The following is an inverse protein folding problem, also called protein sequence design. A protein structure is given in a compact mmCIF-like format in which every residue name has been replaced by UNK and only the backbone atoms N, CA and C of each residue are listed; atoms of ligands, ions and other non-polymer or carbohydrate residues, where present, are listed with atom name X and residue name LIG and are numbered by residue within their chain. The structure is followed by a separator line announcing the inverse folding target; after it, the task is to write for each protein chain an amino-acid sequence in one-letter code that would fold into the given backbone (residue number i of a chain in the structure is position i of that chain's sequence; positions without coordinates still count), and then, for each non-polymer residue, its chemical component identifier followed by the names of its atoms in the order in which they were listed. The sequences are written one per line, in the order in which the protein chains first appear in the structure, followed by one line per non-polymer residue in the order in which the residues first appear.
data_IF_508464974380
#
_entry.id   IF_508464974380
#
_cell.length_a   1.000
_cell.length_b   1.000
_cell.length_c   1.000
_cell.angle_alpha   90.00
_cell.angle_beta   90.00
_cell.angle_gamma   90.00
#
_symmetry.space_group_name_H-M   'P 1'
#
loop_
_entity.id
_entity.type
_entity.pdbx_description
1 polymer ?
#
# COMPACT_ATOMS: atom_id res chain seq x y z
N UNK A 1 -7.85 24.73 -6.21
CA UNK A 1 -6.96 24.96 -4.89
C UNK A 1 -6.53 26.32 -5.19
N UNK A 2 -6.01 27.13 -3.94
CA UNK A 2 -5.47 27.96 -3.90
C UNK A 2 -3.49 28.35 -4.36
N UNK A 3 -3.73 29.59 -4.73
CA UNK A 3 -1.76 29.65 -5.81
C UNK A 3 -1.34 30.06 -4.51
N UNK A 4 0.07 29.63 -4.57
CA UNK A 4 1.18 29.82 -3.66
C UNK A 4 1.64 31.25 -3.32
N UNK A 5 1.34 32.30 -4.26
CA UNK A 5 1.21 33.48 -3.82
C UNK A 5 0.73 33.92 -2.66
N UNK A 6 -0.56 33.59 -2.65
CA UNK A 6 -1.75 34.17 -1.65
C UNK A 6 -1.61 33.13 -0.08
N UNK A 7 -0.10 32.47 -0.67
CA UNK A 7 0.26 31.66 1.40
C UNK A 7 1.37 33.05 1.70
N UNK A 8 1.36 32.86 3.08
CA UNK A 8 2.13 33.33 3.79
C UNK A 8 2.57 32.61 4.84
N UNK A 9 3.55 32.57 5.34
CA UNK A 9 4.37 32.24 6.56
C UNK A 9 4.25 33.44 7.95
N UNK A 10 4.06 34.57 7.37
CA UNK A 10 4.11 35.77 8.25
C UNK A 10 2.81 35.95 8.87
N UNK A 11 2.75 36.39 10.25
CA UNK A 11 1.54 36.61 10.79
C UNK A 11 0.81 37.69 10.08
N UNK A 12 -0.42 37.46 9.55
CA UNK A 12 -1.82 38.16 9.34
C UNK A 12 -2.56 38.74 10.40
N UNK A 13 -2.70 39.92 10.64
CA UNK A 13 -3.57 40.56 11.35
C UNK A 13 -5.15 40.79 10.71
N UNK A 14 -5.30 39.62 10.80
CA UNK A 14 -7.39 39.30 10.83
C UNK A 14 -8.12 40.29 11.53
N UNK A 15 -7.33 40.33 12.76
CA UNK A 15 -8.02 41.31 14.09
C UNK A 15 -6.94 41.90 14.97
N UNK A 16 -7.56 43.24 13.99
CA UNK A 16 -6.15 44.32 14.52
C UNK A 16 -6.63 44.06 16.20
N UNK A 17 -5.77 44.37 17.03
CA UNK A 17 -5.18 44.39 18.93
C UNK A 17 -4.32 45.12 19.12
N UNK A 18 -4.52 45.80 20.35
CA UNK A 18 -3.13 46.40 21.47
C UNK A 18 -2.38 45.49 21.41
N UNK A 19 -1.15 45.66 20.94
CA UNK A 19 0.01 45.45 21.26
C UNK A 19 0.37 44.34 22.51
N UNK A 20 -0.04 45.31 23.62
CA UNK A 20 -0.37 44.48 24.70
C UNK A 20 -1.19 43.29 25.42
N UNK A 21 -1.87 42.69 24.08
CA UNK A 21 -3.15 42.08 23.97
C UNK A 21 -2.58 40.59 23.15
N UNK A 22 -1.95 41.13 21.43
CA UNK A 22 -1.14 40.22 20.51
C UNK A 22 -0.32 39.38 22.07
N UNK A 23 0.40 40.26 22.32
CA UNK A 23 1.84 39.77 23.43
C UNK A 23 1.32 38.47 24.34
N UNK A 24 0.39 38.97 24.65
CA UNK A 24 -0.19 37.77 25.89
C UNK A 24 -0.78 36.46 25.13
N UNK A 25 -1.50 36.65 24.09
CA UNK A 25 -1.99 35.84 23.23
C UNK A 25 -0.72 34.72 22.36
N UNK A 26 0.26 35.72 21.93
CA UNK A 26 1.19 34.87 21.33
C UNK A 26 2.36 34.25 23.05
N UNK A 27 2.12 34.71 23.93
CA UNK A 27 2.58 33.71 25.13
C UNK A 27 1.70 32.63 25.83
N UNK A 28 0.50 32.89 25.28
CA UNK A 28 -0.18 31.63 25.40
C UNK A 28 0.16 30.88 24.14
N UNK A 29 -0.17 30.63 23.19
CA UNK A 29 0.51 29.99 22.17
C UNK A 29 1.62 29.35 22.39
N UNK A 30 2.88 30.20 22.44
CA UNK A 30 4.13 29.44 22.61
C UNK A 30 3.79 28.75 23.67
N UNK A 31 3.24 28.84 24.96
CA UNK A 31 3.14 28.22 25.98
C UNK A 31 2.39 26.36 25.57
N UNK A 32 1.37 26.68 24.53
CA UNK A 32 0.91 25.47 24.01
C UNK A 32 1.80 24.68 23.30
N UNK A 33 3.06 25.25 22.76
CA UNK A 33 3.84 24.15 21.87
C UNK A 33 4.75 24.25 22.61
N UNK A 34 5.13 24.49 23.72
CA UNK A 34 6.14 23.68 24.83
C UNK A 34 5.99 22.66 26.20
N UNK A 35 4.20 22.84 25.90
CA UNK A 35 4.09 21.74 26.60
C UNK A 35 4.51 20.49 26.60
N UNK A 36 4.86 19.78 28.23
CA UNK A 36 5.32 18.24 28.66
C UNK A 36 4.44 17.89 29.43
N UNK A 37 3.38 18.15 29.85
CA UNK A 37 2.92 17.28 31.18
C UNK A 37 1.25 18.21 31.60
N UNK A 38 0.41 17.17 31.68
CA UNK A 38 -1.20 17.41 32.51
C UNK A 38 -1.09 18.45 33.25
N UNK A 39 -0.45 18.73 34.24
CA UNK A 39 -0.61 19.58 34.99
C UNK A 39 -0.05 20.92 33.98
N UNK A 40 0.22 20.97 33.36
CA UNK A 40 0.80 22.61 32.46
C UNK A 40 -0.49 22.72 31.60
N UNK A 41 -1.27 21.67 30.89
CA UNK A 41 -2.20 21.56 29.97
C UNK A 41 -3.42 22.62 31.00
N UNK A 42 -3.48 22.10 32.11
CA UNK A 42 -5.03 22.54 32.93
C UNK A 42 -4.56 23.81 33.56
N UNK A 43 -3.35 24.31 33.85
CA UNK A 43 -2.88 25.56 33.62
C UNK A 43 -3.37 26.28 32.53
N UNK A 44 -2.79 25.81 31.65
CA UNK A 44 -3.23 26.71 30.44
C UNK A 44 -4.87 26.66 29.83
N UNK A 45 -5.48 25.61 30.01
CA UNK A 45 -6.89 26.18 30.05
C UNK A 45 -7.61 26.86 31.13
N UNK A 46 -7.13 26.85 32.12
CA UNK A 46 -7.19 28.24 33.07
C UNK A 46 -7.26 29.44 32.73
N UNK A 47 -6.21 29.48 31.86
CA UNK A 47 -5.01 30.88 31.56
C UNK A 47 -6.37 30.99 30.28
N UNK A 48 -6.24 30.48 29.24
CA UNK A 48 -7.03 30.54 28.28
C UNK A 48 -9.03 30.65 28.51
N UNK A 49 -9.14 30.44 29.30
CA UNK A 49 -10.87 30.54 30.02
C UNK A 49 -10.78 32.06 30.83
N UNK A 50 -9.60 32.59 31.54
CA UNK A 50 -9.67 33.63 31.88
C UNK A 50 -9.57 34.59 31.02
N UNK A 51 -8.72 34.46 29.68
CA UNK A 51 -8.48 35.31 28.98
C UNK A 51 -9.65 35.82 28.13
N UNK A 52 -10.48 34.72 27.89
CA UNK A 52 -11.59 34.85 27.08
C UNK A 52 -12.81 35.54 27.63
N UNK A 53 -12.85 35.10 29.14
CA UNK A 53 -13.51 36.28 30.03
C UNK A 53 -13.44 37.71 29.95
N UNK A 54 -12.20 37.66 29.85
CA UNK A 54 -11.60 39.79 30.30
C UNK A 54 -11.63 40.06 28.93
N UNK A 55 -11.38 39.42 27.82
CA UNK A 55 -10.92 39.56 26.43
C UNK A 55 -11.97 38.37 25.16
N UNK A 56 -13.41 39.11 25.61
CA UNK A 56 -13.99 37.78 24.80
C UNK A 56 -14.09 38.23 23.25
N UNK A 57 -13.94 39.11 22.75
CA UNK A 57 -13.71 39.76 20.65
C UNK A 57 -12.27 39.12 20.46
N UNK A 58 -12.01 38.10 20.84
CA UNK A 58 -10.37 37.53 20.21
C UNK A 58 -10.59 35.98 19.66
N UNK A 59 -11.15 35.32 18.61
CA UNK A 59 -11.40 34.24 18.18
C UNK A 59 -9.92 33.46 18.71
N UNK A 60 -9.03 33.43 18.48
CA UNK A 60 -7.90 32.81 18.56
C UNK A 60 -7.66 32.07 19.65
N UNK A 61 -8.40 32.90 20.72
CA UNK A 61 -8.35 32.22 22.00
C UNK A 61 -8.86 31.07 22.26
N UNK A 62 -10.11 31.34 21.71
CA UNK A 62 -11.52 30.06 21.82
C UNK A 62 -10.51 29.00 20.95
N UNK A 63 -10.17 29.11 19.37
CA UNK A 63 -9.21 28.15 19.19
C UNK A 63 -8.31 27.55 19.83
N UNK A 64 -7.47 28.07 20.58
CA UNK A 64 -6.39 27.31 21.53
C UNK A 64 -7.07 26.97 22.17
N UNK A 65 -7.74 27.47 23.29
CA UNK A 65 -9.18 26.73 24.65
C UNK A 65 -9.18 25.05 23.47
N UNK A 66 -10.36 25.15 22.67
CA UNK A 66 -10.09 23.95 21.74
C UNK A 66 -9.42 22.66 21.43
N UNK A 67 -8.40 23.63 21.12
CA UNK A 67 -6.93 22.86 20.45
C UNK A 67 -6.73 21.82 22.28
N UNK A 68 -6.51 23.05 23.41
CA UNK A 68 -6.25 22.48 24.52
C UNK A 68 -6.84 21.10 24.87
N UNK A 69 -8.29 21.11 24.50
CA UNK A 69 -8.97 20.12 24.82
C UNK A 69 -9.00 18.91 24.24
N UNK A 70 -8.39 19.17 22.79
CA UNK A 70 -8.06 17.59 22.05
C UNK A 70 -7.07 17.37 22.74
N UNK A 71 -5.97 18.00 23.01
CA UNK A 71 -4.96 17.72 23.63
C UNK A 71 -4.91 17.09 24.96
N UNK A 72 -6.21 17.23 25.98
CA UNK A 72 -6.91 16.41 26.84
C UNK A 72 -7.77 15.59 26.55
N UNK A 73 -7.63 15.30 24.95
CA UNK A 73 -8.77 14.10 24.32
C UNK A 73 -9.86 14.09 25.31
N UNK A 74 -10.85 15.34 25.47
CA UNK A 74 -12.08 15.81 25.56
C UNK A 74 -12.47 16.27 24.68
N UNK A 75 -13.03 15.49 23.68
CA UNK A 75 -13.48 16.16 22.65
C UNK A 75 -15.11 17.02 22.95
N UNK A 76 -15.83 16.59 23.51
CA UNK A 76 -17.25 16.71 23.77
C UNK A 76 -16.75 18.56 24.35
N UNK A 77 -15.87 18.50 25.31
CA UNK A 77 -15.40 20.39 25.56
C UNK A 77 -14.93 20.91 23.98
N UNK A 78 -13.87 20.00 23.28
CA UNK A 78 -13.57 20.90 22.23
C UNK A 78 -14.54 21.17 21.14
N UNK A 79 -15.23 20.71 20.71
CA UNK A 79 -16.76 20.55 20.22
C UNK A 79 -17.40 21.64 20.68
N UNK A 80 -17.64 22.17 21.97
CA UNK A 80 -18.99 22.60 22.29
C UNK A 80 -18.16 24.33 22.77
N UNK A 81 -16.70 24.14 22.30
CA UNK A 81 -15.67 25.55 22.23
C UNK A 81 -15.77 26.03 20.74
N UNK A 82 -15.30 24.89 19.89
CA UNK A 82 -15.69 24.98 18.15
C UNK A 82 -16.79 25.90 17.67
N UNK A 83 -18.31 25.35 18.36
CA UNK A 83 -19.14 25.33 18.35
C UNK A 83 -19.84 27.11 18.52
N UNK A 84 -18.92 27.54 19.86
CA UNK A 84 -19.44 28.60 20.35
C UNK A 84 -18.22 29.74 19.71
N UNK A 85 -17.10 29.22 19.31
CA UNK A 85 -16.38 29.98 18.05
C UNK A 85 -16.85 30.32 16.64
N UNK A 86 -17.63 29.26 16.07
CA UNK A 86 -18.18 30.15 14.79
C UNK A 86 -19.55 30.77 14.98
N UNK A 87 -20.35 29.93 16.33
CA UNK A 87 -21.18 31.31 17.05
C UNK A 87 -21.25 32.38 16.72
N UNK A 88 -19.84 33.18 17.57
CA UNK A 88 -19.46 34.60 17.96
C UNK A 88 -18.59 34.73 17.13
N UNK A 89 -18.18 34.09 15.65
CA UNK A 89 -16.96 34.57 14.99
C UNK A 89 -17.08 33.74 13.62
N UNK A 90 -18.11 34.16 12.91
CA UNK A 90 -18.89 33.07 11.72
C UNK A 90 -17.90 33.38 10.55
N UNK A 91 -17.36 34.28 10.65
CA UNK A 91 -16.21 34.54 9.37
C UNK A 91 -14.68 34.10 9.89
N UNK A 92 -14.58 33.45 11.11
CA UNK A 92 -13.52 33.02 11.29
C UNK A 92 -13.17 32.15 10.53
N UNK A 93 -12.11 31.68 9.71
CA UNK A 93 -11.58 30.12 8.94
C UNK A 93 -11.67 29.12 9.68
N UNK A 94 -10.78 29.29 10.83
CA UNK A 94 -10.69 28.36 11.94
C UNK A 94 -11.74 27.32 12.46
N UNK A 95 -12.81 28.09 13.02
CA UNK A 95 -14.05 27.88 13.17
C UNK A 95 -15.02 27.31 12.17
N UNK A 96 -14.63 27.77 11.37
CA UNK A 96 -15.16 27.10 10.17
C UNK A 96 -14.79 25.41 9.41
N UNK A 97 -13.28 25.57 9.93
CA UNK A 97 -12.79 24.23 9.44
C UNK A 97 -12.67 23.02 10.33
N UNK A 98 -12.73 23.93 12.04
CA UNK A 98 -12.46 23.10 12.92
C UNK A 98 -14.17 22.51 13.24
N UNK A 99 -15.00 22.73 12.85
CA UNK A 99 -16.62 21.81 13.50
C UNK A 99 -16.93 21.17 12.47
N UNK A 100 -16.31 21.26 11.08
CA UNK A 100 -15.99 20.11 9.60
C UNK A 100 -15.46 18.79 10.37
N UNK A 101 -14.03 19.20 11.07
CA UNK A 101 -12.81 18.66 10.97
C UNK A 101 -13.27 17.68 12.83
N UNK A 102 -14.51 18.37 13.33
CA UNK A 102 -14.31 17.47 14.90
C UNK A 102 -16.07 16.33 14.77
N UNK A 103 -16.56 16.76 13.78
CA UNK A 103 -18.25 15.99 13.37
C UNK A 103 -18.97 15.59 12.34
N UNK A 104 -18.13 15.70 11.50
CA UNK A 104 -18.50 15.05 9.78
C UNK A 104 -19.01 13.70 10.23
N UNK A 105 -20.57 13.39 10.24
CA UNK A 105 -21.41 12.53 10.35
C UNK A 105 -22.27 12.51 9.17
N UNK A 106 -23.12 11.33 8.87
CA UNK A 106 -23.87 11.33 7.40
C UNK A 106 -24.92 12.78 7.47
N UNK A 107 -25.12 12.88 8.84
CA UNK A 107 -26.76 14.26 8.94
C UNK A 107 -25.71 15.52 8.79
N UNK A 108 -24.46 15.61 8.86
CA UNK A 108 -23.09 16.75 8.69
C UNK A 108 -23.45 17.17 7.33
N UNK A 109 -23.47 16.36 6.48
CA UNK A 109 -23.36 16.42 4.81
C UNK A 109 -23.32 17.94 4.39
N UNK A 110 -24.97 17.86 4.65
CA UNK A 110 -25.80 18.64 4.00
C UNK A 110 -25.71 20.07 4.40
N UNK A 111 -24.94 20.35 5.15
CA UNK A 111 -24.21 21.65 5.81
C UNK A 111 -22.64 22.29 5.05
N UNK A 112 -21.74 20.99 4.51
CA UNK A 112 -20.59 21.61 4.64
C UNK A 112 -20.46 22.68 3.80
N UNK A 113 -21.48 22.96 2.62
CA UNK A 113 -21.32 23.87 1.80
C UNK A 113 -21.41 25.13 2.22
N UNK A 114 -22.43 25.15 3.54
CA UNK A 114 -22.48 26.56 4.54
C UNK A 114 -21.50 26.82 4.97
N UNK A 115 -20.79 25.78 5.38
CA UNK A 115 -19.38 25.93 5.82
C UNK A 115 -18.36 26.36 5.21
N UNK A 116 -18.05 25.82 4.81
CA UNK A 116 -16.58 25.88 3.61
C UNK A 116 -17.01 26.55 2.00
N UNK A 117 -18.20 26.60 1.83
CA UNK A 117 -18.69 27.24 0.59
C UNK A 117 -18.54 26.36 -0.34
N UNK A 118 -19.39 26.41 -1.49
CA UNK A 118 -20.08 25.85 -2.62
C UNK A 118 -18.77 25.26 -3.64
N UNK A 119 -18.44 25.67 -3.68
CA UNK A 119 -16.88 25.82 -4.50
C UNK A 119 -15.76 24.77 -3.49
N UNK A 120 -15.70 24.62 -2.74
CA UNK A 120 -15.09 23.91 -1.55
C UNK A 120 -13.42 24.93 -2.02
N UNK A 121 -13.65 25.54 -2.40
CA UNK A 121 -11.77 26.64 -2.51
C UNK A 121 -11.56 27.96 -1.35
N UNK A 122 -10.93 28.15 -1.09
CA UNK A 122 -10.50 29.33 0.23
C UNK A 122 -10.71 30.14 -0.87
N UNK A 123 -10.40 30.76 -2.18
CA UNK A 123 -10.83 32.24 -2.91
C UNK A 123 -12.07 32.17 -2.98
N UNK A 124 -12.40 31.44 -3.27
CA UNK A 124 -14.07 32.23 -3.55
C UNK A 124 -14.59 31.62 -2.57
N UNK A 125 -14.41 31.43 -1.34
CA UNK A 125 -15.16 31.59 0.10
C UNK A 125 -14.90 32.82 0.59
N UNK A 126 -13.63 33.23 0.40
CA UNK A 126 -13.15 34.79 0.72
C UNK A 126 -12.41 35.42 -0.16
N UNK A 127 -12.79 36.36 -1.28
CA UNK A 127 -12.80 36.78 -2.47
C UNK A 127 -11.72 37.80 -2.46
N UNK A 128 -12.49 38.85 -1.94
CA UNK A 128 -11.79 39.82 -0.75
C UNK A 128 -10.12 39.79 0.02
N UNK A 129 -9.60 38.48 0.15
CA UNK A 129 -8.74 37.95 0.89
C UNK A 129 -7.22 38.09 0.03
N UNK A 130 -6.21 38.47 0.28
CA UNK A 130 -5.09 38.63 -0.64
C UNK A 130 -4.00 37.90 0.03
N UNK A 131 -3.94 37.38 1.24
CA UNK A 131 -3.43 36.43 1.23
C UNK A 131 -3.86 35.30 3.11
N UNK A 132 -3.63 34.58 3.03
CA UNK A 132 -3.72 33.43 3.82
C UNK A 132 -2.79 32.84 4.63
N UNK A 133 -2.57 32.71 5.92
CA UNK A 133 -1.52 31.93 7.05
C UNK A 133 -1.97 30.41 6.63
N UNK A 134 -0.20 30.13 6.46
CA UNK A 134 0.17 28.62 6.32
C UNK A 134 -1.19 27.05 7.08
N UNK A 135 -1.03 27.92 8.06
CA UNK A 135 -2.36 27.12 9.06
C UNK A 135 -3.61 27.42 9.05
N UNK A 136 -3.92 28.60 8.42
CA UNK A 136 -5.63 28.71 7.66
C UNK A 136 -5.45 27.57 6.40
N UNK A 137 -4.77 28.21 5.07
CA UNK A 137 -4.71 26.73 4.14
C UNK A 137 -4.86 25.57 4.55
N UNK A 138 -4.17 24.69 5.49
CA UNK A 138 -3.87 23.59 5.81
C UNK A 138 -5.07 22.86 6.63
N UNK A 139 -5.86 23.92 7.60
CA UNK A 139 -6.58 23.39 8.49
C UNK A 139 -8.13 23.66 7.46
N UNK A 140 -7.94 24.41 6.18
CA UNK A 140 -9.14 24.24 5.60
C UNK A 140 -9.23 22.98 4.90
N UNK A 141 -8.05 22.43 4.01
CA UNK A 141 -8.16 21.73 3.01
C UNK A 141 -8.04 20.52 3.20
N UNK A 142 -7.62 20.23 4.83
CA UNK A 142 -7.96 19.12 5.70
C UNK A 142 -9.13 18.37 6.09
N UNK A 143 -10.12 19.60 6.37
CA UNK A 143 -11.66 19.70 6.58
C UNK A 143 -12.39 19.38 5.15
N UNK A 144 -11.96 19.82 4.18
CA UNK A 144 -12.53 19.40 2.56
C UNK A 144 -11.94 17.64 2.60
N UNK A 145 -10.59 17.37 2.73
CA UNK A 145 -10.10 15.93 2.31
C UNK A 145 -11.12 15.34 3.19
N UNK A 146 -11.39 15.70 4.24
CA UNK A 146 -12.34 14.84 5.45
C UNK A 146 -13.67 14.94 5.05
N UNK A 147 -14.33 15.66 4.32
CA UNK A 147 -15.51 15.57 3.67
C UNK A 147 -15.70 14.64 2.61
N UNK A 148 -14.50 14.80 1.62
CA UNK A 148 -14.21 14.03 0.63
C UNK A 148 -13.91 12.59 1.43
N UNK A 149 -13.76 12.28 1.74
CA UNK A 149 -13.50 10.80 2.60
C UNK A 149 -15.02 10.30 3.06
N UNK A 150 -15.67 10.70 3.59
CA UNK A 150 -16.53 10.27 4.80
C UNK A 150 -18.09 10.78 3.60
N UNK A 151 -18.01 11.41 2.56
CA UNK A 151 -19.56 11.07 0.95
C UNK A 151 -18.23 10.17 -0.02
N UNK A 152 -17.19 9.40 0.41
CA UNK A 152 -16.31 8.39 -0.95
C UNK A 152 -16.26 8.96 -2.04
N UNK A 153 -15.83 10.19 -1.79
CA UNK A 153 -15.40 11.12 -3.42
C UNK A 153 -13.75 10.67 -3.09
N UNK A 154 -13.38 9.68 -3.38
CA UNK A 154 -12.35 9.27 -3.53
C UNK A 154 -11.26 10.17 -4.08
N UNK A 155 -11.69 10.23 -5.59
CA UNK A 155 -10.34 10.62 -6.35
C UNK A 155 -10.90 11.70 -6.61
N UNK A 156 -11.41 12.91 -5.90
CA UNK A 156 -11.61 14.10 -5.35
C UNK A 156 -10.56 14.27 -4.08
N UNK A 157 -10.70 13.65 -3.26
CA UNK A 157 -9.38 13.36 -2.05
C UNK A 157 -8.03 13.47 -2.66
N UNK A 158 -7.66 12.39 -4.15
CA UNK A 158 -6.84 12.01 -4.52
C UNK A 158 -6.16 13.44 -5.14
N UNK A 159 -7.28 14.13 -5.67
CA UNK A 159 -6.55 15.57 -6.34
C UNK A 159 -6.04 15.99 -5.68
N UNK A 160 -7.04 16.19 -4.48
CA UNK A 160 -7.00 17.54 -3.56
C UNK A 160 -5.31 16.93 -2.94
N UNK A 161 -5.22 15.95 -2.63
CA UNK A 161 -4.13 15.64 -2.07
C UNK A 161 -2.73 15.63 -2.94
N UNK A 162 -3.26 15.59 -4.05
CA UNK A 162 -1.71 15.50 -4.78
C UNK A 162 -1.68 17.61 -5.14
N UNK A 163 -2.77 18.02 -5.53
CA UNK A 163 -1.91 19.46 -5.33
C UNK A 163 -1.86 20.04 -4.10
N UNK A 164 -2.29 19.99 -2.96
CA UNK A 164 -1.89 20.25 -1.58
C UNK A 164 -0.64 19.68 -1.15
N UNK A 165 0.44 18.75 -1.95
CA UNK A 165 1.32 17.77 -1.22
C UNK A 165 2.56 18.58 -2.52
N UNK A 166 2.43 19.23 -3.71
CA UNK A 166 3.17 20.30 -4.55
C UNK A 166 3.45 21.36 -4.07
N UNK A 167 2.39 22.36 -3.44
CA UNK A 167 2.40 23.19 -2.46
C UNK A 167 2.96 23.00 -0.94
N UNK A 168 2.66 22.31 -0.38
CA UNK A 168 2.65 22.19 1.19
C UNK A 168 3.26 20.59 1.44
N UNK A 169 4.35 19.93 0.92
CA UNK A 169 4.51 18.53 1.02
C UNK A 169 5.40 18.54 2.19
N UNK A 170 6.06 19.36 3.03
CA UNK A 170 6.54 19.47 4.54
C UNK A 170 5.32 19.74 5.59
N UNK A 171 4.55 20.18 5.41
CA UNK A 171 3.43 20.13 6.89
C UNK A 171 2.67 19.34 7.03
N UNK A 172 2.41 19.04 8.58
CA UNK A 172 1.84 18.11 9.22
C UNK A 172 0.46 18.05 8.88
N UNK A 173 -0.14 18.80 8.15
CA UNK A 173 -1.51 18.30 8.01
C UNK A 173 -1.48 17.74 6.65
N UNK A 174 -0.83 17.88 5.55
CA UNK A 174 -0.70 17.61 4.48
C UNK A 174 -0.43 16.12 4.54
N UNK A 175 0.35 16.20 5.51
CA UNK A 175 0.50 14.16 5.80
C UNK A 175 -0.61 13.34 6.25
N UNK A 176 -1.50 14.17 7.25
CA UNK A 176 -2.76 13.77 7.63
C UNK A 176 -3.78 13.60 6.54
N UNK A 177 -3.75 14.16 5.48
CA UNK A 177 -4.27 14.41 4.27
C UNK A 177 -4.43 12.91 3.55
N UNK A 178 -2.63 12.72 3.43
CA UNK A 178 -2.40 11.50 2.78
C UNK A 178 -2.28 10.24 3.43
N UNK A 179 -2.92 10.19 4.68
CA UNK A 179 -3.33 9.15 5.55
C UNK A 179 -4.93 9.05 5.14
N UNK A 180 -5.93 9.91 4.81
CA UNK A 180 -7.41 9.71 4.75
C UNK A 180 -7.13 9.06 3.17
N UNK A 181 -5.99 9.56 2.24
CA UNK A 181 -6.03 9.40 0.96
C UNK A 181 -5.90 7.79 0.89
N UNK A 182 -4.97 7.21 1.84
CA UNK A 182 -4.46 5.47 1.75
C UNK A 182 -5.80 5.12 2.59
N UNK A 183 -6.61 5.14 3.20
CA UNK A 183 -7.67 4.78 3.87
C UNK A 183 -8.84 4.64 3.18
N UNK A 184 -8.93 5.83 2.32
CA UNK A 184 -10.15 5.63 0.60
C UNK A 184 -9.91 5.35 -0.31
N UNK A 185 -8.49 4.66 -0.42
CA UNK A 185 -8.21 4.00 -1.63
C UNK A 185 -8.42 2.37 -1.27
N UNK A 186 -7.98 2.22 0.12
CA UNK A 186 -8.66 0.66 0.63
C UNK A 186 -9.79 0.46 0.65
N UNK A 187 -10.76 1.56 1.23
CA UNK A 187 -12.46 1.71 0.85
C UNK A 187 -12.94 1.17 -0.46
N UNK A 188 -12.18 2.12 -1.29
CA UNK A 188 -12.53 2.02 -2.69
C UNK A 188 -12.16 0.61 -3.34
N UNK A 189 -10.99 -0.09 -2.96
CA UNK A 189 -10.98 -1.32 -3.53
C UNK A 189 -11.74 -2.33 -2.94
N UNK A 190 -11.89 -2.11 -1.60
CA UNK A 190 -12.70 -3.24 -0.66
C UNK A 190 -14.43 -3.40 -1.85
N UNK A 191 -14.27 -2.36 -2.11
CA UNK A 191 -15.83 -1.91 -2.65
C UNK A 191 -16.25 -2.55 -4.00
N UNK A 192 -14.95 -2.25 -4.32
CA UNK A 192 -14.53 -2.77 -6.50
C UNK A 192 -14.51 -4.38 -5.98
N UNK A 193 -13.56 -4.62 -5.05
CA UNK A 193 -13.81 -6.47 -4.82
C UNK A 193 -15.38 -7.04 -5.06
N UNK A 194 -16.43 -5.99 -4.05
CA UNK A 194 -17.07 -6.88 -3.96
C UNK A 194 -18.18 -6.97 -5.17
N UNK A 195 -17.86 -5.86 -6.24
CA UNK A 195 -18.55 -5.56 -7.48
C UNK A 195 -18.40 -6.32 -8.70
N UNK A 196 -16.91 -7.50 -8.51
CA UNK A 196 -16.16 -7.62 -9.60
C UNK A 196 -16.42 -9.33 -9.12
N UNK A 197 -16.37 -10.20 -10.60
CA UNK A 197 -16.13 -11.38 -10.11
C UNK A 197 -14.88 -11.88 -9.49
N UNK A 198 -14.94 -12.84 -8.60
CA UNK A 198 -13.77 -13.25 -7.80
C UNK A 198 -13.95 -14.62 -7.37
N UNK A 199 -12.51 -15.35 -7.58
CA UNK A 199 -12.50 -16.79 -7.40
C UNK A 199 -12.53 -17.22 -5.58
N UNK A 200 -13.08 -17.71 -5.21
CA UNK A 200 -12.93 -17.96 -3.65
C UNK A 200 -11.98 -18.82 -3.15
N UNK A 201 -10.85 -18.95 -3.07
CA UNK A 201 -9.70 -20.15 -2.90
C UNK A 201 -10.34 -21.30 -1.74
N UNK A 202 -9.64 -22.58 -2.02
CA UNK A 202 -10.28 -23.65 -1.29
C UNK A 202 -8.87 -24.49 -0.84
N UNK A 203 -7.93 -23.72 0.26
CA UNK A 203 -6.31 -24.73 -0.13
C UNK A 203 -6.46 -26.25 -0.02
N UNK A 204 -5.73 -26.16 -0.82
CA UNK A 204 -5.44 -27.80 -1.08
C UNK A 204 -5.28 -28.13 0.40
N UNK A 205 -5.60 -29.31 1.17
CA UNK A 205 -5.57 -29.62 2.38
C UNK A 205 -4.69 -30.85 2.45
N UNK A 206 -3.14 -30.37 2.45
CA UNK A 206 -2.23 -31.57 2.65
C UNK A 206 -2.37 -32.54 3.99
N UNK A 207 -1.82 -33.96 4.22
CA UNK A 207 -2.41 -34.96 5.06
C UNK A 207 -1.09 -34.32 6.03
N UNK A 208 -1.69 -34.02 6.92
CA UNK A 208 -0.59 -33.41 8.27
C UNK A 208 -0.01 -34.57 9.04
N UNK A 209 1.30 -34.09 9.41
CA UNK A 209 2.03 -35.42 10.57
C UNK A 209 2.87 -34.39 10.92
N UNK A 210 3.50 -35.30 12.19
CA UNK A 210 4.27 -34.74 13.10
C UNK A 210 5.63 -35.44 13.15
N UNK A 211 6.00 -35.98 11.77
CA UNK A 211 7.53 -36.95 11.34
C UNK A 211 8.23 -36.01 10.76
N UNK A 212 9.15 -35.80 11.53
CA UNK A 212 9.84 -35.11 10.47
C UNK A 212 10.35 -36.29 9.44
N UNK A 213 10.82 -35.53 8.05
CA UNK A 213 11.62 -35.82 7.19
C UNK A 213 13.02 -36.67 7.05
N UNK A 214 13.20 -37.81 7.02
CA UNK A 214 14.90 -38.25 6.98
C UNK A 214 15.41 -37.80 5.57
N UNK A 215 16.97 -36.90 6.14
CA UNK A 215 17.78 -36.31 4.99
C UNK A 215 18.96 -36.99 4.54
N UNK A 216 19.19 -36.49 3.96
CA UNK A 216 20.86 -37.58 3.42
C UNK A 216 21.90 -36.49 4.05
N UNK A 217 21.49 -35.40 3.88
CA UNK A 217 22.63 -34.44 4.19
C UNK A 217 22.16 -33.53 5.56
N UNK A 218 21.71 -34.48 6.40
CA UNK A 218 21.43 -34.33 7.56
C UNK A 218 21.33 -32.90 8.52
N UNK A 219 23.32 -32.56 8.47
CA UNK A 219 23.65 -31.79 9.68
C UNK A 219 23.44 -30.34 8.51
N UNK A 220 23.37 -30.30 7.35
CA UNK A 220 23.09 -29.45 6.71
C UNK A 220 22.01 -28.65 6.39
N UNK A 221 20.92 -29.87 6.39
CA UNK A 221 19.52 -29.33 6.37
C UNK A 221 18.72 -29.12 7.66
N UNK A 222 19.45 -29.20 8.91
CA UNK A 222 19.03 -28.91 10.20
C UNK A 222 19.20 -27.81 10.29
N UNK A 223 20.00 -26.67 9.73
CA UNK A 223 20.66 -25.54 9.47
C UNK A 223 18.94 -24.43 9.02
N UNK A 224 18.71 -25.06 8.09
CA UNK A 224 17.05 -24.42 7.68
C UNK A 224 16.28 -24.19 8.57
N UNK A 225 16.02 -25.42 9.48
CA UNK A 225 15.23 -25.41 10.74
C UNK A 225 15.77 -24.74 11.47
N UNK A 226 16.77 -24.59 12.02
CA UNK A 226 17.28 -23.93 13.62
C UNK A 226 17.95 -22.67 13.57
N UNK A 227 18.68 -22.18 12.11
CA UNK A 227 19.51 -20.81 12.18
C UNK A 227 18.40 -20.20 12.28
N UNK A 228 18.80 -18.35 12.28
CA UNK A 228 18.18 -17.82 12.14
C UNK A 228 18.82 -17.34 11.23
N UNK A 229 19.95 -17.23 10.23
CA UNK A 229 20.55 -17.30 9.56
C UNK A 229 21.97 -18.07 9.22
N UNK A 230 22.19 -18.38 7.48
CA UNK A 230 22.84 -19.09 7.04
C UNK A 230 24.17 -18.30 6.67
N UNK A 231 25.61 -18.98 6.95
CA UNK A 231 26.90 -17.93 6.61
C UNK A 231 27.09 -18.10 5.31
N UNK A 232 27.63 -16.32 4.86
CA UNK A 232 28.56 -17.16 3.90
C UNK A 232 29.33 -18.35 3.05
N UNK A 233 30.14 -18.61 3.86
CA UNK A 233 30.96 -19.88 3.57
C UNK A 233 29.89 -21.03 3.87
N UNK A 234 29.03 -21.59 4.34
CA UNK A 234 28.55 -22.61 5.09
C UNK A 234 27.29 -22.87 3.15
N UNK A 235 26.67 -22.36 3.17
CA UNK A 235 25.61 -22.17 2.17
C UNK A 235 26.18 -22.00 0.33
N UNK A 236 27.61 -21.54 0.19
CA UNK A 236 28.78 -22.35 -0.74
C UNK A 236 29.50 -23.55 -0.76
N UNK A 237 29.25 -23.79 1.14
CA UNK A 237 29.82 -25.19 0.65
C UNK A 237 28.10 -26.58 0.42
N UNK A 238 27.68 -25.77 0.70
CA UNK A 238 26.46 -26.50 0.65
C UNK A 238 26.43 -26.56 -0.94
N UNK A 239 26.21 -25.52 -1.57
CA UNK A 239 26.70 -25.95 -3.38
C UNK A 239 27.62 -26.89 -3.74
N UNK A 240 28.16 -27.09 -2.85
CA UNK A 240 29.66 -28.05 -3.75
C UNK A 240 28.97 -29.42 -3.45
N UNK A 241 28.03 -29.99 -2.60
CA UNK A 241 27.46 -30.99 -2.09
C UNK A 241 27.34 -31.93 -3.63
N UNK A 242 26.82 -32.83 -3.72
CA UNK A 242 26.51 -33.63 -4.94
C UNK A 242 25.30 -33.15 -5.11
N UNK A 243 24.83 -32.21 -5.90
CA UNK A 243 23.53 -31.53 -6.43
C UNK A 243 22.00 -32.16 -6.78
N UNK A 244 22.37 -33.44 -7.05
CA UNK A 244 21.16 -34.35 -7.29
C UNK A 244 20.45 -34.47 -5.77
N UNK A 245 21.54 -35.22 -5.17
CA UNK A 245 20.92 -35.54 -3.81
C UNK A 245 20.57 -34.10 -2.80
N UNK A 246 21.44 -32.87 -3.52
CA UNK A 246 21.06 -32.18 -1.96
C UNK A 246 19.61 -31.24 -2.87
N UNK A 247 19.08 -31.03 -4.21
CA UNK A 247 17.98 -31.11 -4.95
C UNK A 247 17.01 -32.39 -4.06
N UNK A 248 17.22 -33.45 -3.87
CA UNK A 248 16.09 -34.55 -3.26
C UNK A 248 15.64 -33.91 -1.99
N UNK A 249 16.95 -33.78 -1.40
CA UNK A 249 16.96 -33.21 0.34
C UNK A 249 15.88 -31.79 0.25
N UNK A 250 16.56 -30.79 -0.41
CA UNK A 250 16.14 -29.66 -0.45
C UNK A 250 14.57 -29.69 -0.82
N UNK A 251 13.89 -30.21 -1.90
CA UNK A 251 12.50 -30.69 -2.20
C UNK A 251 11.80 -31.42 -0.96
N UNK A 252 12.10 -32.46 -0.17
CA UNK A 252 11.84 -32.85 1.02
C UNK A 252 11.72 -31.84 2.45
N UNK A 253 11.88 -30.80 1.91
CA UNK A 253 12.51 -29.59 3.14
C UNK A 253 10.71 -28.94 2.64
N UNK A 254 10.32 -28.52 1.01
CA UNK A 254 9.18 -27.88 0.61
C UNK A 254 7.97 -28.73 1.56
N UNK A 255 8.57 -30.19 0.80
CA UNK A 255 7.17 -30.83 1.24
C UNK A 255 7.07 -30.83 2.69
N UNK A 256 7.86 -30.73 3.53
CA UNK A 256 7.87 -30.80 5.02
C UNK A 256 6.57 -29.91 5.25
N UNK A 257 7.25 -28.62 5.10
CA UNK A 257 6.57 -27.11 5.09
C UNK A 257 4.53 -27.62 4.92
N UNK A 258 4.31 -27.99 3.50
CA UNK A 258 3.23 -28.49 3.81
C UNK A 258 2.53 -29.78 4.60
N UNK A 259 3.15 -30.39 4.95
CA UNK A 259 2.75 -31.60 5.88
C UNK A 259 2.97 -31.64 6.98
N UNK A 260 4.04 -30.90 7.88
CA UNK A 260 4.02 -30.04 9.02
C UNK A 260 3.57 -29.08 9.63
N UNK A 261 2.52 -28.07 8.70
CA UNK A 261 2.18 -27.01 9.07
C UNK A 261 1.40 -26.57 10.23
N UNK A 262 0.71 -27.31 10.35
CA UNK A 262 -0.12 -27.31 12.24
C UNK A 262 0.52 -27.70 12.76
N UNK A 263 2.30 -28.20 12.85
CA UNK A 263 3.27 -28.77 13.97
C UNK A 263 3.84 -26.86 13.71
N UNK A 264 4.28 -26.60 13.16
CA UNK A 264 5.04 -25.36 12.86
C UNK A 264 4.38 -24.00 13.31
N UNK A 265 2.62 -24.33 12.87
CA UNK A 265 1.69 -22.80 12.92
C UNK A 265 1.55 -22.28 14.48
N UNK A 266 2.17 -23.39 15.30
CA UNK A 266 1.66 -23.03 16.50
C UNK A 266 2.97 -22.40 16.83
N UNK A 267 4.15 -21.86 15.98
CA UNK A 267 5.54 -21.51 16.82
C UNK A 267 5.41 -20.10 15.83
N UNK A 268 6.68 -19.41 16.57
CA UNK A 268 6.50 -18.30 15.59
C UNK A 268 7.08 -18.61 14.11
N UNK A 269 7.11 -17.58 12.66
CA UNK A 269 7.14 -17.41 11.97
C UNK A 269 8.42 -18.22 11.01
N UNK A 270 8.54 -19.43 9.91
CA UNK A 270 9.18 -20.13 9.67
C UNK A 270 9.89 -20.01 8.47
N UNK A 271 11.05 -19.90 8.22
CA UNK A 271 11.25 -19.33 7.01
C UNK A 271 12.30 -20.08 6.10
N UNK A 272 12.32 -21.44 6.66
CA UNK A 272 12.86 -22.82 6.24
C UNK A 272 12.63 -23.45 4.59
N UNK A 273 11.52 -22.78 4.40
CA UNK A 273 10.98 -23.00 3.23
C UNK A 273 11.35 -22.17 2.22
N UNK A 274 11.12 -20.92 2.38
CA UNK A 274 12.02 -19.77 1.99
C UNK A 274 13.32 -19.79 1.38
N UNK A 275 14.42 -20.53 2.57
CA UNK A 275 15.71 -20.93 2.16
C UNK A 275 15.74 -22.02 1.28
N UNK A 276 14.69 -22.83 1.45
CA UNK A 276 15.00 -24.12 0.72
C UNK A 276 15.06 -23.68 -0.98
N UNK A 277 13.67 -22.72 -1.22
CA UNK A 277 13.54 -22.65 -2.35
C UNK A 277 14.60 -21.48 -3.21
N UNK A 278 15.01 -20.77 -2.16
CA UNK A 278 16.84 -19.70 -2.58
C UNK A 278 17.59 -20.72 -3.35
N UNK A 279 17.92 -21.96 -2.12
CA UNK A 279 18.85 -22.58 -2.27
C UNK A 279 18.63 -23.71 -3.50
N UNK A 280 17.67 -23.77 -4.03
CA UNK A 280 16.90 -24.34 -5.41
C UNK A 280 16.81 -23.50 -6.84
N UNK A 281 17.02 -22.19 -6.19
CA UNK A 281 16.86 -20.75 -7.32
C UNK A 281 18.63 -20.97 -7.39
N UNK A 282 19.46 -21.14 -6.94
CA UNK A 282 21.26 -21.18 -6.72
C UNK A 282 21.66 -22.62 -7.70
N UNK A 283 20.83 -23.68 -7.08
CA UNK A 283 21.09 -24.58 -8.22
C UNK A 283 20.85 -24.59 -9.28
N UNK A 284 19.59 -23.79 -9.43
CA UNK A 284 18.77 -23.85 -10.91
C UNK A 284 18.03 -25.15 -11.21
N UNK A 285 17.19 -25.79 -10.09
CA UNK A 285 16.37 -26.87 -9.86
C UNK A 285 15.34 -26.38 -10.96
N UNK A 286 15.13 -27.87 -11.58
CA UNK A 286 13.98 -27.79 -12.68
C UNK A 286 12.79 -28.29 -12.07
N UNK A 287 13.26 -28.79 -10.82
CA UNK A 287 12.14 -29.78 -9.82
C UNK A 287 11.15 -28.66 -9.28
N UNK A 288 12.12 -27.45 -8.62
CA UNK A 288 11.31 -26.57 -7.76
C UNK A 288 10.10 -25.98 -8.43
N UNK A 289 9.68 -25.97 -10.29
CA UNK A 289 8.58 -25.23 -10.18
C UNK A 289 7.29 -26.20 -9.84
N UNK A 290 7.36 -26.81 -9.43
CA UNK A 290 6.39 -27.71 -9.18
C UNK A 290 5.85 -27.63 -7.84
N UNK A 291 6.83 -26.85 -6.96
CA UNK A 291 6.78 -26.18 -5.56
C UNK A 291 6.09 -25.19 -5.87
N UNK A 292 6.63 -24.20 -6.70
CA UNK A 292 6.47 -22.72 -6.80
C UNK A 292 4.96 -22.80 -6.76
N UNK A 293 4.32 -23.42 -7.64
CA UNK A 293 2.55 -23.46 -7.81
C UNK A 293 2.00 -24.37 -6.78
N UNK A 294 2.56 -24.98 -6.27
CA UNK A 294 2.17 -25.56 -5.28
C UNK A 294 2.20 -24.68 -3.56
N UNK A 295 3.31 -24.02 -3.57
CA UNK A 295 2.66 -23.05 -2.88
C UNK A 295 1.97 -21.97 -2.48
N UNK A 296 1.76 -21.58 -3.70
CA UNK A 296 0.68 -20.43 -3.84
C UNK A 296 -0.43 -21.09 -3.41
N UNK A 297 -0.84 -22.10 -4.04
CA UNK A 297 -2.44 -23.06 -3.81
C UNK A 297 -2.72 -22.86 -2.22
N UNK A 298 -1.64 -22.80 -1.39
CA UNK A 298 -1.58 -22.51 -0.08
C UNK A 298 -2.88 -21.43 0.53
N UNK A 299 -3.06 -20.35 -0.33
CA UNK A 299 -3.64 -19.09 0.32
C UNK A 299 -3.01 -18.02 0.79
N UNK A 300 -2.94 -17.11 1.77
CA UNK A 300 -2.33 -15.91 2.04
C UNK A 300 -1.43 -16.41 3.51
N UNK A 301 -2.00 -16.88 4.06
CA UNK A 301 -1.83 -16.88 5.70
C UNK A 301 -0.60 -18.25 5.67
N UNK A 302 -0.52 -19.08 4.66
CA UNK A 302 0.41 -19.95 4.01
C UNK A 302 1.61 -19.28 4.19
N UNK A 303 1.45 -18.67 2.81
CA UNK A 303 2.38 -17.93 2.40
C UNK A 303 3.59 -16.55 3.13
N UNK A 304 2.54 -15.98 3.58
CA UNK A 304 2.93 -15.35 4.80
C UNK A 304 3.79 -15.87 6.19
N UNK A 305 3.44 -16.81 6.65
CA UNK A 305 3.83 -17.53 7.48
C UNK A 305 5.54 -17.85 6.74
N UNK A 306 5.34 -18.71 5.67
CA UNK A 306 6.89 -19.25 5.63
C UNK A 306 7.83 -18.60 4.23
N UNK A 307 7.46 -17.50 3.54
CA UNK A 307 7.99 -16.19 3.08
C UNK A 307 8.11 -15.22 2.66
N UNK A 308 6.92 -14.70 3.98
CA UNK A 308 6.08 -13.27 4.02
C UNK A 308 6.08 -12.32 2.61
N UNK A 309 6.45 -11.34 2.45
CA UNK A 309 6.42 -10.04 1.27
C UNK A 309 7.04 -10.63 0.85
N UNK A 310 8.54 -11.52 0.76
CA UNK A 310 9.30 -11.90 -0.20
C UNK A 310 9.60 -12.71 -1.06
N UNK A 311 8.21 -13.66 -1.20
CA UNK A 311 7.82 -14.64 -2.11
C UNK A 311 8.09 -14.34 -3.71
N UNK A 312 7.53 -13.06 -3.93
CA UNK A 312 6.77 -12.72 -5.16
C UNK A 312 9.07 -12.32 -5.60
N UNK A 313 9.72 -11.59 -4.92
CA UNK A 313 11.38 -11.26 -5.72
C UNK A 313 11.74 -12.51 -5.23
N UNK A 314 12.13 -13.33 -4.59
CA UNK A 314 12.02 -15.02 -4.81
C UNK A 314 12.00 -15.69 -5.94
N UNK A 315 10.55 -15.48 -6.05
CA UNK A 315 10.22 -16.73 -7.44
C UNK A 315 10.85 -16.14 -8.92
N UNK A 316 11.09 -14.62 -8.82
CA UNK A 316 11.02 -13.68 -9.94
C UNK A 316 12.85 -13.90 -9.98
N UNK A 317 13.45 -14.00 -9.05
CA UNK A 317 14.77 -14.40 -9.52
C UNK A 317 14.91 -15.98 -10.14
N UNK A 318 13.97 -16.90 -9.29
CA UNK A 318 14.06 -18.39 -10.24
C UNK A 318 13.87 -18.48 -11.12
N UNK A 319 13.07 -17.10 -11.81
CA UNK A 319 12.17 -17.01 -13.50
C UNK A 319 13.80 -16.85 -14.15
N UNK A 320 14.41 -15.76 -13.70
CA UNK A 320 15.14 -15.14 -14.66
C UNK A 320 16.44 -16.57 -14.88
N UNK A 321 16.89 -16.90 -13.71
CA UNK A 321 18.27 -18.11 -13.69
C UNK A 321 17.72 -19.51 -14.01
N UNK A 322 16.80 -19.22 -13.75
CA UNK A 322 16.11 -21.04 -13.95
C UNK A 322 15.22 -21.65 -14.66
N UNK A 323 14.03 -20.71 -15.33
CA UNK A 323 13.13 -21.25 -15.80
C UNK A 323 13.43 -21.77 -17.31
N UNK A 324 12.54 -22.63 -17.93
CA UNK A 324 12.72 -23.39 -19.18
C UNK A 324 11.68 -23.65 -19.77
N UNK A 325 11.97 -23.57 -21.12
CA UNK A 325 10.26 -23.32 -22.02
C UNK A 325 9.42 -24.96 -21.70
N UNK A 326 10.11 -25.98 -20.94
CA UNK A 326 8.72 -26.55 -21.08
C UNK A 326 7.98 -26.44 -19.67
N UNK A 327 8.29 -25.63 -18.87
CA UNK A 327 7.72 -25.28 -17.78
C UNK A 327 5.99 -24.13 -18.42
N UNK A 328 6.50 -23.41 -19.56
CA UNK A 328 5.94 -22.64 -20.48
C UNK A 328 3.82 -23.42 -20.37
N UNK A 329 3.88 -25.26 -20.83
CA UNK A 329 2.45 -25.62 -20.12
C UNK A 329 1.89 -25.09 -18.81
N UNK A 330 2.93 -26.07 -17.76
CA UNK A 330 2.46 -25.97 -16.23
C UNK A 330 1.72 -24.84 -16.11
N UNK A 331 2.46 -24.05 -16.63
CA UNK A 331 1.95 -22.10 -16.02
C UNK A 331 0.68 -21.74 -16.56
N UNK A 332 0.51 -22.29 -17.84
CA UNK A 332 -0.53 -21.61 -18.55
C UNK A 332 -1.50 -22.94 -17.85
N UNK A 333 -1.63 -24.44 -17.68
CA UNK A 333 -2.82 -25.23 -16.88
C UNK A 333 -2.89 -24.56 -15.54
N UNK A 334 -1.85 -24.12 -15.16
CA UNK A 334 -2.31 -23.49 -13.48
C UNK A 334 -3.21 -22.41 -13.17
N UNK A 335 -2.68 -21.32 -14.65
CA UNK A 335 -3.55 -20.23 -14.57
C UNK A 335 -5.37 -20.54 -15.10
N UNK A 336 -5.13 -21.94 -15.19
CA UNK A 336 -6.70 -22.35 -15.76
C UNK A 336 -7.33 -23.24 -14.99
N UNK A 337 -6.32 -23.26 -13.83
CA UNK A 337 -6.89 -24.29 -13.16
C UNK A 337 -8.23 -23.90 -12.56
N UNK A 338 -9.35 -24.54 -11.99
CA UNK A 338 -10.21 -23.96 -11.50
C UNK A 338 -10.54 -24.03 -9.65
N UNK A 339 -10.83 -23.06 -9.29
CA UNK A 339 -10.86 -23.05 -8.00
C UNK A 339 -9.62 -22.74 -6.72
N UNK A 340 -8.92 -22.35 -7.63
CA UNK A 340 -7.63 -21.16 -6.76
C UNK A 340 -8.51 -19.66 -6.99
N UNK A 341 -8.14 -18.73 -5.92
CA UNK A 341 -7.76 -17.07 -6.18
C UNK A 341 -7.19 -16.77 -6.78
N UNK A 342 -7.88 -15.53 -8.04
CA UNK A 342 -7.19 -14.80 -8.74
C UNK A 342 -5.91 -14.13 -7.76
N UNK A 343 -5.94 -13.77 -6.14
CA UNK A 343 -5.00 -13.35 -5.91
C UNK A 343 -3.44 -14.73 -5.72
N UNK A 344 -3.76 -15.72 -5.30
CA UNK A 344 -3.30 -16.85 -5.35
C UNK A 344 -2.47 -17.06 -6.48
N UNK A 345 -2.92 -16.59 -7.79
CA UNK A 345 -2.76 -17.22 -8.88
C UNK A 345 -1.42 -15.63 -9.04
N UNK A 346 -1.86 -14.76 -8.99
CA UNK A 346 -1.63 -13.43 -8.91
C UNK A 346 0.33 -12.84 -8.92
N UNK A 347 0.66 -13.81 -7.61
CA UNK A 347 2.04 -14.55 -7.12
C UNK A 347 3.54 -14.37 -7.82
N UNK A 348 2.55 -15.36 -8.94
CA UNK A 348 3.70 -16.34 -10.47
C UNK A 348 3.32 -15.49 -11.47
N UNK A 349 2.20 -14.52 -12.03
CA UNK A 349 1.99 -13.44 -13.25
C UNK A 349 3.37 -13.06 -14.24
N UNK A 350 4.13 -12.35 -13.03
CA UNK A 350 5.60 -12.19 -13.60
C UNK A 350 6.51 -13.33 -13.76
N UNK A 351 7.02 -14.07 -13.52
CA UNK A 351 7.72 -15.15 -13.98
C UNK A 351 7.92 -15.17 -15.32
N UNK A 352 6.91 -15.08 -16.43
CA UNK A 352 7.25 -15.08 -17.62
C UNK A 352 7.66 -13.98 -18.15
N UNK A 353 7.59 -12.79 -17.65
CA UNK A 353 8.54 -11.79 -17.92
C UNK A 353 9.86 -12.03 -17.57
N UNK A 354 10.03 -12.39 -16.15
CA UNK A 354 11.38 -12.02 -15.73
C UNK A 354 12.51 -13.15 -16.42
N UNK A 355 11.36 -14.50 -17.09
CA UNK A 355 12.15 -15.27 -17.57
C UNK A 355 12.14 -15.35 -19.29
N UNK A 356 11.78 -14.07 -20.08
CA UNK A 356 12.02 -13.14 -20.96
C UNK A 356 13.02 -12.45 -21.04
N UNK A 357 13.31 -11.77 -19.55
CA UNK A 357 14.42 -10.84 -19.36
C UNK A 357 15.37 -11.40 -19.26
N UNK A 358 15.73 -13.22 -18.38
CA UNK A 358 16.72 -13.54 -18.05
C UNK A 358 17.59 -14.66 -19.73
N UNK A 359 16.69 -14.02 -20.85
CA UNK A 359 16.87 -14.65 -22.15
C UNK A 359 16.94 -16.22 -21.88
N UNK A 360 15.65 -16.67 -20.39
CA UNK A 360 15.47 -18.25 -20.90
C UNK A 360 14.19 -18.31 -21.87
N UNK A 361 13.11 -17.91 -21.95
CA UNK A 361 12.41 -17.69 -22.99
C UNK A 361 12.17 -16.70 -24.13
N UNK A 362 12.14 -17.36 -25.46
CA UNK A 362 12.14 -16.35 -26.42
C UNK A 362 11.22 -15.01 -26.29
N UNK A 363 11.33 -13.62 -26.69
CA UNK A 363 10.11 -12.36 -26.25
C UNK A 363 8.85 -13.55 -26.87
N UNK A 364 9.15 -13.86 -28.21
CA UNK A 364 7.65 -14.23 -29.05
C UNK A 364 6.91 -15.27 -28.43
N UNK A 365 7.95 -16.67 -27.32
CA UNK A 365 7.07 -17.34 -26.53
C UNK A 365 6.39 -16.16 -25.27
N UNK A 366 6.91 -15.69 -24.65
CA UNK A 366 6.12 -14.70 -23.57
C UNK A 366 4.96 -14.19 -23.80
N UNK A 367 4.91 -13.37 -25.08
CA UNK A 367 3.77 -12.70 -25.87
C UNK A 367 2.66 -13.85 -26.02
N UNK A 368 2.70 -14.70 -26.40
CA UNK A 368 2.48 -16.37 -27.25
C UNK A 368 1.41 -16.89 -26.01
N UNK A 369 2.61 -17.02 -24.67
CA UNK A 369 1.89 -16.97 -23.62
C UNK A 369 0.65 -16.78 -23.29
N UNK A 370 0.58 -14.97 -22.67
CA UNK A 370 0.33 -14.20 -22.12
C UNK A 370 -1.62 -14.21 -22.86
N UNK A 371 -0.70 -14.12 -24.25
CA UNK A 371 -2.09 -13.70 -25.36
C UNK A 371 -3.24 -15.21 -25.38
N UNK A 372 -2.73 -16.80 -25.10
CA UNK A 372 -3.33 -17.68 -24.85
C UNK A 372 -4.25 -17.72 -23.83
N UNK A 373 -3.61 -17.56 -22.24
CA UNK A 373 -4.31 -17.49 -20.91
C UNK A 373 -5.19 -16.32 -20.71
N UNK A 374 -4.73 -15.05 -21.47
CA UNK A 374 -6.09 -14.10 -21.53
C UNK A 374 -7.47 -14.76 -22.27
N UNK A 375 -6.98 -14.99 -23.86
CA UNK A 375 -7.99 -15.46 -24.74
C UNK A 375 -8.72 -17.03 -24.01
N UNK A 376 -8.13 -17.73 -23.54
CA UNK A 376 -8.81 -18.64 -22.45
C UNK A 376 -9.55 -18.50 -21.39
N UNK A 377 -8.89 -17.57 -20.53
CA UNK A 377 -9.92 -16.75 -19.69
C UNK A 377 -10.90 -16.09 -20.03
N UNK A 378 -10.75 -15.17 -20.84
CA UNK A 378 -12.32 -15.15 -21.67
C UNK A 378 -13.45 -15.60 -22.23
N UNK A 379 -12.67 -16.91 -22.94
CA UNK A 379 -13.47 -17.98 -23.26
C UNK A 379 -14.16 -18.71 -22.00
N UNK A 380 -13.65 -18.67 -21.42
CA UNK A 380 -14.65 -19.45 -20.00
C UNK A 380 -14.57 -18.28 -18.79
N UNK A 381 -15.46 -17.26 -19.25
CA UNK A 381 -15.37 -15.89 -18.60
C UNK A 381 -16.99 -16.37 -17.59
N UNK A 382 -17.82 -17.14 -17.77
CA UNK A 382 -19.01 -17.80 -17.39
C UNK A 382 -18.94 -18.93 -16.86
N UNK A 383 -17.54 -19.24 -16.25
CA UNK A 383 -16.77 -19.78 -15.20
C UNK A 383 -16.33 -19.70 -14.08
N UNK A 384 -17.70 -19.63 -13.11
CA UNK A 384 -17.47 -18.73 -11.73
C UNK A 384 -16.13 -19.50 -10.87
N UNK A 385 -15.86 -20.28 -11.21
CA UNK A 385 -14.65 -21.34 -10.61
C UNK A 385 -13.10 -20.67 -10.88
N UNK A 386 -13.22 -20.19 -12.25
CA UNK A 386 -11.94 -19.52 -12.89
C UNK A 386 -11.78 -18.50 -13.26
N UNK A 387 -13.14 -17.49 -13.18
CA UNK A 387 -13.26 -16.35 -13.72
C UNK A 387 -12.89 -15.16 -12.24
N UNK A 388 -11.96 -14.70 -12.16
CA UNK A 388 -11.20 -13.60 -11.43
C UNK A 388 -10.77 -12.17 -12.02
N UNK A 389 -11.60 -11.03 -11.60
CA UNK A 389 -11.08 -9.64 -11.80
C UNK A 389 -10.06 -9.14 -11.50
N UNK A 390 -9.50 -9.76 -10.47
CA UNK A 390 -7.59 -9.03 -9.90
C UNK A 390 -7.20 -10.14 -10.80
N UNK A 391 -7.09 -11.21 -10.81
CA UNK A 391 -6.10 -12.34 -11.81
C UNK A 391 -5.84 -11.56 -13.11
N UNK A 392 -7.26 -11.31 -13.95
CA UNK A 392 -7.58 -10.82 -15.42
C UNK A 392 -6.56 -9.09 -15.62
N UNK A 393 -6.98 -8.48 -14.57
CA UNK A 393 -6.69 -7.22 -13.96
C UNK A 393 -4.80 -7.60 -14.27
N UNK A 394 -4.17 -8.18 -13.53
CA UNK A 394 -2.50 -8.93 -13.12
C UNK A 394 -2.38 -9.19 -14.66
N UNK A 395 -2.70 -10.22 -15.49
CA UNK A 395 -2.51 -10.48 -16.67
C UNK A 395 -2.54 -9.82 -17.95
N UNK A 396 -3.11 -8.87 -17.70
CA UNK A 396 -3.48 -7.37 -18.54
C UNK A 396 -2.24 -6.83 -18.33
N UNK A 397 -1.86 -5.92 -17.09
CA UNK A 397 -0.65 -5.81 -16.71
C UNK A 397 0.84 -6.50 -16.97
N UNK A 398 0.81 -7.72 -17.19
CA UNK A 398 1.67 -8.74 -18.05
C UNK A 398 1.77 -8.28 -19.68
N UNK A 399 0.94 -7.88 -20.19
CA UNK A 399 0.61 -8.11 -21.19
C UNK A 399 1.21 -7.10 -22.04
N UNK A 400 0.68 -5.82 -21.13
CA UNK A 400 1.10 -4.36 -21.01
C UNK A 400 2.74 -4.49 -21.44
N UNK A 401 3.50 -5.25 -20.00
CA UNK A 401 4.89 -5.01 -19.63
C UNK A 401 5.78 -6.22 -21.04
N UNK A 402 4.69 -6.94 -21.60
CA UNK A 402 5.56 -7.87 -22.35
C UNK A 402 5.22 -7.11 -24.17
N UNK A 403 4.38 -5.84 -23.89
CA UNK A 403 4.38 -5.04 -24.72
C UNK A 403 3.71 -5.98 -26.06
N UNK A 404 1.93 -6.76 -25.62
CA UNK A 404 1.02 -7.23 -27.01
C UNK A 404 -0.21 -6.60 -27.06
N UNK A 405 0.26 -5.74 -27.90
CA UNK A 405 -0.94 -4.57 -28.37
C UNK A 405 -1.80 -5.54 -29.37
N UNK A 406 -1.49 -6.57 -29.71
CA UNK A 406 -2.52 -7.80 -30.39
C UNK A 406 -3.64 -8.04 -29.71
N UNK A 407 -3.75 -8.10 -27.67
CA UNK A 407 -4.37 -8.58 -27.11
C UNK A 407 -5.40 -6.99 -26.79
N UNK A 408 -5.16 -6.00 -27.14
CA UNK A 408 -6.15 -4.65 -26.98
C UNK A 408 -7.57 -4.89 -27.01
N UNK A 409 -8.07 -5.45 -28.41
CA UNK A 409 -9.53 -5.48 -28.32
C UNK A 409 -10.07 -6.53 -27.65
N UNK A 410 -9.30 -7.47 -26.81
CA UNK A 410 -9.87 -8.93 -25.88
C UNK A 410 -10.05 -7.62 -24.82
N UNK A 411 -8.85 -6.88 -24.23
CA UNK A 411 -8.51 -5.88 -23.28
C UNK A 411 -9.80 -5.26 -22.77
N UNK A 412 -10.08 -4.26 -23.92
CA UNK A 412 -11.13 -3.95 -24.09
C UNK A 412 -12.37 -4.44 -23.51
N UNK A 413 -12.63 -6.25 -24.01
CA UNK A 413 -13.83 -6.55 -24.28
C UNK A 413 -13.80 -7.24 -22.43
N UNK A 414 -12.89 -7.05 -21.89
CA UNK A 414 -12.94 -7.59 -20.21
C UNK A 414 -13.42 -5.96 -19.37
N UNK A 415 -13.17 -5.31 -20.06
CA UNK A 415 -13.53 -3.86 -19.24
C UNK A 415 -14.92 -3.45 -19.63
N UNK A 416 -15.06 -4.23 -21.04
CA UNK A 416 -16.70 -3.68 -21.45
C UNK A 416 -17.74 -4.65 -20.62
N UNK A 417 -17.12 -5.79 -19.81
CA UNK A 417 -18.21 -6.85 -18.93
C UNK A 417 -17.35 -6.46 -17.76
N UNK A 418 -16.90 -5.52 -17.12
CA UNK A 418 -16.93 -5.95 -15.31
C UNK A 418 -16.17 -6.57 -15.10
N UNK A 419 -14.78 -6.99 -15.70
CA UNK A 419 -14.36 -8.27 -15.38
C UNK A 419 -12.65 -8.25 -15.09
N UNK A 420 -12.42 -6.72 -14.84
CA UNK A 420 -11.46 -6.29 -14.30
C UNK A 420 -11.35 -5.18 -12.87
N UNK A 421 -10.13 -5.02 -12.80
CA UNK A 421 -10.17 -3.81 -11.29
C UNK A 421 -9.90 -2.38 -11.65
N UNK A 422 -10.08 -1.81 -12.15
CA UNK A 422 -9.97 -0.21 -12.24
C UNK A 422 -9.04 0.40 -11.75
N UNK A 423 -8.93 0.19 -10.38
CA UNK A 423 -8.11 0.74 -9.53
C UNK A 423 -6.80 0.55 -9.79
N UNK A 424 -6.42 -0.54 -10.05
CA UNK A 424 -5.11 -1.34 -10.86
C UNK A 424 -3.82 -0.21 -11.73
N UNK A 425 -5.00 0.10 -12.64
CA UNK A 425 -4.47 0.60 -14.06
C UNK A 425 -5.29 1.65 -14.87
N UNK A 426 -6.51 1.81 -14.45
CA UNK A 426 -7.29 3.41 -14.61
C UNK A 426 -8.38 2.61 -15.11
N UNK A 427 -9.45 3.50 -16.01
CA UNK A 427 -10.11 3.31 -17.35
C UNK A 427 -9.06 2.25 -18.76
N UNK A 428 -9.83 1.86 -19.25
CA UNK A 428 -9.38 1.53 -20.59
C UNK A 428 -8.37 2.46 -21.76
N UNK A 429 -8.83 3.73 -21.63
CA UNK A 429 -7.78 4.57 -22.39
C UNK A 429 -6.43 4.61 -21.23
N UNK A 430 -6.42 4.57 -19.93
CA UNK A 430 -5.44 4.45 -18.92
C UNK A 430 -4.56 3.36 -19.34
N UNK A 431 -5.16 2.06 -19.49
CA UNK A 431 -4.55 0.72 -19.69
C UNK A 431 -3.89 0.79 -20.58
N UNK A 432 -4.63 1.42 -22.08
CA UNK A 432 -3.71 1.31 -23.21
C UNK A 432 -2.65 2.16 -23.43
N UNK A 433 -2.59 3.40 -22.66
CA UNK A 433 -1.02 4.07 -22.84
C UNK A 433 -0.17 2.90 -21.87
N UNK A 434 0.03 1.93 -21.13
CA UNK A 434 0.47 1.47 -20.52
C UNK A 434 1.26 0.53 -21.68
N UNK A 435 0.54 0.06 -22.74
CA UNK A 435 1.00 -0.58 -23.63
C UNK A 435 2.48 0.00 -24.10
N UNK A 436 2.12 1.36 -24.34
CA UNK A 436 3.21 2.12 -24.85
C UNK A 436 4.01 2.61 -23.99
N UNK A 437 4.06 2.55 -22.65
CA UNK A 437 4.68 3.32 -21.58
C UNK A 437 5.94 2.20 -21.31
N UNK A 438 7.13 2.79 -20.76
CA UNK A 438 8.02 1.77 -20.12
C UNK A 438 8.21 0.81 -19.61
N UNK A 439 8.35 -0.79 -19.70
CA UNK A 439 7.61 -2.14 -19.12
C UNK A 439 8.11 -1.53 -17.27
N UNK A 440 6.91 -1.94 -16.36
CA UNK A 440 7.37 -1.88 -14.91
C UNK A 440 8.44 -2.56 -14.51
N UNK A 441 8.63 -4.02 -15.01
CA UNK A 441 9.53 -5.23 -14.77
C UNK A 441 10.84 -4.62 -15.36
N UNK A 442 10.98 -3.77 -16.16
CA UNK A 442 12.56 -3.05 -16.39
C UNK A 442 13.02 -1.75 -15.16
N UNK A 443 12.18 -1.91 -14.57
CA UNK A 443 12.70 -0.77 -13.74
C UNK A 443 13.50 -2.01 -12.44
N UNK A 444 13.50 -3.06 -12.62
CA UNK A 444 13.99 -4.34 -11.74
C UNK A 444 15.12 -4.59 -12.74
N UNK A 445 16.36 -3.99 -12.09
CA UNK A 445 17.21 -3.67 -12.98
C UNK A 445 17.84 -5.51 -12.73
N UNK A 446 18.59 -6.17 -13.98
CA UNK A 446 19.26 -7.62 -13.50
C UNK A 446 19.93 -7.55 -12.35
N UNK A 447 19.30 -8.29 -11.10
CA UNK A 447 20.19 -8.44 -9.83
C UNK A 447 21.66 -9.47 -10.26
N UNK A 448 22.47 -8.88 -9.31
CA UNK A 448 24.23 -10.14 -9.46
C UNK A 448 23.48 -10.88 -9.18
N UNK A 449 24.47 -11.98 -9.77
CA UNK A 449 24.63 -13.67 -9.77
C UNK A 449 25.44 -13.84 -8.60
N UNK A 450 25.21 -14.04 -7.64
CA UNK A 450 25.65 -14.41 -6.03
C UNK A 450 24.98 -14.05 -5.06
N UNK A 451 25.51 -14.56 -4.01
CA UNK A 451 25.05 -15.23 -2.17
C UNK A 451 24.33 -14.97 -1.83
N UNK A 452 24.00 -14.08 -1.14
CA UNK A 452 23.03 -13.44 -0.10
C UNK A 452 22.68 -12.03 -0.18
N UNK A 453 21.35 -11.47 -0.58
CA UNK A 453 21.01 -10.11 -0.34
C UNK A 453 19.43 -9.98 0.08
N UNK A 454 19.07 -11.29 0.53
CA UNK A 454 17.39 -10.93 0.93
C UNK A 454 17.35 -12.08 2.29
N UNK A 455 17.83 -12.87 2.72
CA UNK A 455 17.53 -13.71 3.94
C UNK A 455 17.19 -12.74 4.85
N UNK A 456 16.76 -11.74 4.80
CA UNK A 456 15.59 -10.67 5.20
C UNK A 456 15.52 -9.41 4.39
N UNK A 457 13.67 -9.36 3.54
CA UNK A 457 13.58 -8.32 2.91
C UNK A 457 13.46 -6.93 3.62
N UNK A 458 13.88 -7.20 5.25
CA UNK A 458 13.26 -5.90 6.01
C UNK A 458 14.39 -5.31 6.40
N UNK A 459 15.60 -5.28 6.12
CA UNK A 459 17.08 -4.94 6.36
C UNK A 459 18.37 -4.56 4.73
N UNK A 460 17.67 -3.78 3.93
CA UNK A 460 18.53 -3.26 2.90
C UNK A 460 18.97 -1.75 3.53
N UNK A 461 19.83 -1.62 3.88
CA UNK A 461 20.54 -0.27 4.47
C UNK A 461 20.58 0.54 3.33
N UNK A 462 20.77 2.28 3.57
CA UNK A 462 21.38 2.57 2.46
C UNK A 462 22.37 2.76 1.60
N UNK A 463 23.18 2.19 2.24
CA UNK A 463 24.95 2.29 1.38
C UNK A 463 24.76 0.71 0.97
N UNK A 464 23.72 -0.14 0.74
CA UNK A 464 23.73 -1.49 0.16
C UNK A 464 23.34 -0.79 -0.71
N UNK A 465 22.03 0.12 -1.12
CA UNK A 465 21.42 0.64 -1.97
C UNK A 465 22.60 1.62 -2.90
N UNK A 466 23.31 1.91 -2.44
CA UNK A 466 24.39 2.89 -3.32
C UNK A 466 25.67 2.10 -3.80
N UNK A 467 25.41 0.81 -3.18
CA UNK A 467 26.70 -0.27 -4.43
C UNK A 467 25.82 -0.79 -4.92
N UNK A 468 24.13 -0.73 -5.07
CA UNK A 468 23.55 -1.31 -6.43
C UNK A 468 23.40 -0.40 -7.54
N UNK A 469 24.15 0.61 -7.26
CA UNK A 469 23.66 1.82 -8.33
C UNK A 469 24.88 2.28 -9.01
N UNK A 470 26.56 2.29 -8.21
CA UNK A 470 27.49 2.11 -9.30
C UNK A 470 27.85 1.02 -9.96
#
# INVERSE_FOLDING_TARGET
MISSDKITFDAIELYPMPEAISEKLEALYAQMNSLSGVNQLDRLITKLRKFIKEHPSYPQAYNYLANAYVMQRNMDKSKAVNELLFEKFPDYLFGRAALVASDLDEDFLEDITYLLGEELELDALYPDREQFHIQEVTAYYFAVAKYYFVSEQFEKLNELYSELDKILPDEPMTHEVSKLVMAGNAQALEHEHEHVPHVHSHPEKWEQTTVAPEFQFSEEMAKFYQEEEIEEAEWKAMLELPKEALEADLLKVLEDGFRRYDHFEQIEEQDFMFRALAMLTDLRSKEGWKWVIEVTKQGEEFMMFHFGDAFHQLVSRYAYYAFEPSELERFENFFLEEGIAGLDKAYVVNVIAYAEMGGRIEKAAAQAFVQKVLQELWEARDNSKLTDAFLNSTLIGLAADLKVKECLPLVKQFFDENMVVPSYFGDFAETERYFDAQSSVSQYKAQPEGWAFCLNPLNLTDEDLDKLMQ
#
